data_IF_357421985739
#
_entry.id   IF_357421985739
#
_cell.length_a   1.000
_cell.length_b   1.000
_cell.length_c   1.000
_cell.angle_alpha   90.00
_cell.angle_beta   90.00
_cell.angle_gamma   90.00
#
_symmetry.space_group_name_H-M   'P 1'
#
loop_
_entity.id
_entity.type
_entity.pdbx_description
1 polymer ?
#
# COMPACT_ATOMS: atom_id res chain seq x y z
N UNK A 1 -23.41 -13.56 -26.31
CA UNK A 1 -23.97 -13.73 -25.02
C UNK A 1 -22.82 -12.81 -24.01
N UNK A 2 -23.54 -11.76 -23.71
CA UNK A 2 -22.81 -10.84 -22.58
C UNK A 2 -22.94 -11.27 -21.10
N UNK A 3 -21.93 -12.02 -20.39
CA UNK A 3 -22.08 -12.01 -18.92
C UNK A 3 -22.49 -10.68 -18.46
N UNK A 4 -23.33 -9.53 -18.12
CA UNK A 4 -23.22 -8.64 -17.23
C UNK A 4 -23.06 -9.44 -15.88
N UNK A 5 -21.74 -8.65 -15.56
CA UNK A 5 -21.05 -8.85 -14.04
C UNK A 5 -21.97 -8.75 -13.65
N UNK A 6 -22.55 -8.73 -12.47
CA UNK A 6 -23.64 -8.18 -11.36
C UNK A 6 -23.39 -7.13 -10.65
N UNK A 7 -23.99 -6.27 -10.58
CA UNK A 7 -23.97 -4.91 -10.20
C UNK A 7 -23.82 -4.62 -8.46
N UNK A 8 -23.96 -5.69 -7.87
CA UNK A 8 -23.62 -6.14 -6.27
C UNK A 8 -22.28 -6.13 -6.45
N UNK A 9 -21.08 -6.28 -7.21
CA UNK A 9 -19.66 -6.60 -6.65
C UNK A 9 -18.80 -5.45 -6.56
N UNK A 10 -19.43 -4.33 -6.96
CA UNK A 10 -18.58 -2.88 -7.42
C UNK A 10 -18.79 -2.41 -5.80
N UNK A 11 -19.12 -2.42 -4.92
CA UNK A 11 -18.83 -2.10 -3.15
C UNK A 11 -18.13 -3.01 -2.46
N UNK A 12 -17.57 -4.08 -2.83
CA UNK A 12 -16.66 -5.45 -1.97
C UNK A 12 -16.09 -4.59 -0.82
N UNK A 13 -16.19 -4.57 0.60
CA UNK A 13 -15.01 -4.19 1.74
C UNK A 13 -13.78 -5.04 1.34
N UNK A 14 -13.17 -4.15 1.72
CA UNK A 14 -11.30 -4.91 1.63
C UNK A 14 -11.18 -6.02 2.16
N UNK A 15 -10.85 -6.89 1.72
CA UNK A 15 -10.53 -8.35 2.15
C UNK A 15 -9.06 -8.54 3.44
N UNK A 16 -9.23 -8.28 4.73
CA UNK A 16 -8.25 -7.93 5.32
C UNK A 16 -8.00 -9.12 6.28
N UNK A 17 -8.56 -10.60 5.50
CA UNK A 17 -8.44 -11.62 5.80
C UNK A 17 -7.76 -12.39 4.00
N UNK A 18 -7.07 -11.67 3.61
CA UNK A 18 -5.60 -11.91 2.53
C UNK A 18 -4.47 -11.73 3.45
N UNK A 19 -4.19 -12.85 3.35
CA UNK A 19 -2.53 -12.70 4.11
C UNK A 19 -1.38 -12.19 3.54
N UNK A 20 -1.67 -11.86 1.71
CA UNK A 20 -0.78 -10.72 1.38
C UNK A 20 -0.51 -9.24 1.48
N UNK A 21 -1.50 -9.12 2.38
CA UNK A 21 -1.50 -7.68 2.84
C UNK A 21 -0.18 -7.55 4.19
N UNK A 22 0.48 -8.86 4.43
CA UNK A 22 1.13 -8.86 5.84
C UNK A 22 2.63 -9.03 5.52
N UNK A 23 3.11 -8.83 3.95
CA UNK A 23 3.79 -8.59 3.46
C UNK A 23 4.62 -7.43 3.33
N UNK A 24 3.90 -6.71 4.14
CA UNK A 24 4.62 -5.17 4.10
C UNK A 24 4.71 -4.69 5.35
N UNK A 25 4.28 -5.80 6.35
CA UNK A 25 5.06 -6.00 7.54
C UNK A 25 6.48 -5.68 8.00
N UNK A 26 7.03 -4.53 8.58
CA UNK A 26 8.30 -4.70 8.54
C UNK A 26 9.04 -6.10 9.51
N UNK A 27 10.14 -6.12 9.25
CA UNK A 27 10.95 -6.97 10.48
C UNK A 27 10.89 -6.76 11.74
N UNK A 28 10.77 -6.22 11.70
CA UNK A 28 10.40 -5.32 13.59
C UNK A 28 9.01 -5.60 13.80
N UNK A 29 8.17 -5.60 13.41
CA UNK A 29 6.84 -5.78 13.52
C UNK A 29 6.54 -7.13 13.97
N UNK A 30 7.19 -7.98 12.61
CA UNK A 30 6.96 -9.05 12.76
C UNK A 30 7.82 -9.84 13.80
N UNK A 31 9.06 -9.36 14.21
CA UNK A 31 9.84 -10.03 15.48
C UNK A 31 9.04 -9.21 16.73
N UNK A 32 8.34 -8.39 16.69
CA UNK A 32 7.87 -7.81 18.12
C UNK A 32 6.65 -8.54 18.38
N UNK A 33 5.59 -8.91 17.32
CA UNK A 33 4.54 -10.16 17.52
C UNK A 33 5.13 -11.86 17.87
N UNK A 34 6.26 -11.68 17.07
CA UNK A 34 6.78 -13.15 17.45
C UNK A 34 7.02 -13.34 18.98
N UNK A 35 7.85 -12.43 19.36
CA UNK A 35 8.36 -12.33 20.80
C UNK A 35 7.26 -12.43 22.10
N UNK A 36 5.89 -11.50 21.75
CA UNK A 36 5.20 -11.69 22.38
C UNK A 36 3.76 -12.75 22.48
N UNK A 37 4.15 -13.55 21.42
CA UNK A 37 3.83 -14.58 21.30
C UNK A 37 4.23 -16.18 22.15
N UNK A 38 5.78 -16.14 21.51
CA UNK A 38 6.74 -17.08 22.57
C UNK A 38 6.78 -17.08 23.85
N UNK A 39 5.91 -15.96 24.33
CA UNK A 39 5.99 -16.45 25.85
C UNK A 39 4.52 -16.90 26.24
N UNK A 40 3.70 -17.44 25.39
CA UNK A 40 2.55 -18.09 25.39
C UNK A 40 2.05 -19.13 25.16
N UNK A 41 2.61 -19.59 23.40
CA UNK A 41 2.72 -21.05 23.26
C UNK A 41 3.90 -20.85 22.02
N UNK A 42 4.66 -22.17 22.13
CA UNK A 42 5.81 -22.90 21.22
C UNK A 42 4.97 -24.01 20.63
N UNK A 43 4.53 -23.48 19.84
CA UNK A 43 3.69 -24.16 18.58
C UNK A 43 5.04 -23.69 17.56
N UNK A 44 5.77 -25.18 17.64
CA UNK A 44 6.62 -25.14 16.11
C UNK A 44 5.81 -25.01 14.73
N UNK A 45 5.56 -23.91 14.49
CA UNK A 45 5.23 -24.08 13.14
C UNK A 45 5.66 -23.78 12.16
N UNK A 46 5.89 -24.57 10.53
CA UNK A 46 6.67 -24.86 9.50
C UNK A 46 7.28 -23.75 8.99
N UNK A 47 8.39 -23.46 9.61
CA UNK A 47 9.47 -22.51 9.24
C UNK A 47 10.22 -23.88 7.81
N UNK A 48 10.24 -22.99 6.92
CA UNK A 48 10.72 -23.41 5.54
C UNK A 48 11.75 -22.73 5.60
N UNK A 49 13.11 -23.69 6.21
CA UNK A 49 14.39 -23.77 6.67
C UNK A 49 15.55 -23.30 5.49
N UNK A 50 14.91 -24.72 4.47
CA UNK A 50 15.70 -24.43 3.32
C UNK A 50 15.42 -22.43 2.26
N UNK A 51 14.49 -22.60 2.05
CA UNK A 51 13.96 -21.24 1.85
C UNK A 51 14.43 -20.08 2.49
N UNK A 52 14.86 -20.19 3.98
CA UNK A 52 14.99 -18.88 4.62
C UNK A 52 16.80 -18.73 4.28
N UNK A 53 17.31 -20.33 4.12
CA UNK A 53 18.99 -20.42 4.45
C UNK A 53 19.32 -19.72 2.95
N UNK A 54 18.62 -20.36 1.61
CA UNK A 54 18.76 -19.38 0.66
C UNK A 54 18.59 -18.00 0.16
N UNK A 55 17.25 -17.66 0.73
CA UNK A 55 17.15 -16.34 0.94
C UNK A 55 18.20 -15.41 2.01
N UNK A 56 18.57 -15.86 2.88
CA UNK A 56 19.69 -15.08 3.73
C UNK A 56 20.91 -15.01 2.61
N UNK A 57 21.71 -16.62 2.56
CA UNK A 57 22.42 -16.28 1.36
C UNK A 57 22.40 -15.12 0.37
N UNK A 58 21.36 -15.10 -0.17
CA UNK A 58 20.61 -13.90 -1.35
C UNK A 58 21.07 -12.57 -0.40
N UNK A 59 20.87 -12.53 0.25
CA UNK A 59 21.51 -11.37 1.22
C UNK A 59 22.35 -10.87 1.41
N UNK A 60 23.03 -11.51 2.20
CA UNK A 60 24.60 -11.54 1.84
C UNK A 60 24.99 -11.17 0.57
N UNK A 61 25.06 -11.97 -0.12
CA UNK A 61 25.55 -11.42 -1.76
C UNK A 61 25.44 -10.38 -2.13
N UNK A 62 24.41 -9.73 -1.33
CA UNK A 62 24.31 -8.21 -2.37
C UNK A 62 25.54 -7.54 -2.21
N UNK A 63 25.89 -6.96 -3.10
CA UNK A 63 26.83 -5.86 -3.47
C UNK A 63 27.21 -4.95 -2.18
N UNK A 64 26.19 -4.83 -1.38
CA UNK A 64 26.64 -3.73 -0.54
C UNK A 64 27.69 -4.55 0.39
N UNK A 65 27.16 -5.36 1.35
CA UNK A 65 27.72 -6.40 1.90
C UNK A 65 29.10 -7.02 1.49
N UNK A 66 29.31 -7.19 0.02
CA UNK A 66 30.54 -7.54 -0.42
C UNK A 66 31.40 -6.72 -0.60
N UNK A 67 30.89 -5.23 0.11
CA UNK A 67 31.95 -4.11 -0.26
C UNK A 67 32.50 -3.78 0.90
N UNK A 68 32.13 -4.70 1.49
CA UNK A 68 32.76 -4.70 2.90
C UNK A 68 31.75 -4.33 4.69
N UNK A 69 30.66 -3.78 4.03
CA UNK A 69 29.67 -3.50 4.99
C UNK A 69 29.33 -4.66 6.00
N UNK A 70 28.83 -4.61 7.18
CA UNK A 70 28.98 -5.80 8.17
C UNK A 70 27.71 -5.76 7.99
N UNK A 71 27.31 -7.55 8.06
CA UNK A 71 25.80 -7.83 7.54
C UNK A 71 25.76 -8.21 9.00
N UNK A 72 26.16 -8.28 10.19
CA UNK A 72 25.78 -8.71 11.51
C UNK A 72 25.40 -7.57 12.12
N UNK A 73 26.26 -6.30 11.66
CA UNK A 73 26.36 -4.86 12.52
C UNK A 73 24.93 -4.25 11.99
N UNK A 74 24.68 -4.18 10.28
CA UNK A 74 23.59 -4.03 9.87
C UNK A 74 22.34 -4.48 10.48
N UNK A 75 22.43 -6.04 10.84
CA UNK A 75 21.07 -6.40 11.98
C UNK A 75 21.13 -6.06 13.18
N UNK A 76 22.02 -5.60 13.74
CA UNK A 76 22.37 -5.27 15.34
C UNK A 76 21.90 -3.86 15.22
N UNK A 77 21.73 -2.90 14.28
CA UNK A 77 21.50 -1.43 14.15
C UNK A 77 19.77 -1.69 14.34
N UNK A 78 19.35 -2.84 13.56
CA UNK A 78 17.74 -3.07 14.17
C UNK A 78 17.03 -3.93 14.95
N UNK A 79 18.23 -4.39 15.74
CA UNK A 79 18.17 -5.19 17.19
C UNK A 79 17.84 -6.44 17.14
N UNK A 80 18.06 -7.19 15.63
CA UNK A 80 18.04 -8.68 15.08
C UNK A 80 19.31 -9.43 15.19
N UNK A 81 19.09 -10.50 15.68
CA UNK A 81 20.19 -11.26 15.30
C UNK A 81 20.36 -11.81 14.20
N UNK A 82 21.26 -12.89 13.47
CA UNK A 82 21.05 -13.90 12.08
C UNK A 82 19.88 -14.72 12.89
N UNK A 83 20.12 -15.21 13.55
CA UNK A 83 18.92 -16.58 14.01
C UNK A 83 17.66 -16.07 13.77
N UNK A 84 17.36 -15.03 14.28
CA UNK A 84 16.04 -14.53 14.46
C UNK A 84 15.66 -13.66 12.92
N UNK A 85 16.62 -13.56 12.42
CA UNK A 85 16.51 -12.83 10.80
C UNK A 85 16.13 -14.32 10.09
N UNK A 86 16.72 -15.41 10.18
CA UNK A 86 16.81 -16.53 9.54
C UNK A 86 15.17 -17.27 9.84
N UNK A 87 14.71 -17.36 10.95
CA UNK A 87 13.27 -17.74 11.50
C UNK A 87 12.33 -16.50 10.58
N UNK A 88 12.38 -15.39 10.52
CA UNK A 88 11.59 -14.61 10.19
C UNK A 88 11.50 -14.20 8.52
N UNK A 89 12.50 -14.63 8.05
CA UNK A 89 12.68 -15.29 6.51
C UNK A 89 12.00 -16.68 6.06
N UNK A 90 11.91 -17.66 7.07
CA UNK A 90 10.93 -19.08 6.96
C UNK A 90 9.62 -18.80 6.99
N UNK A 91 9.42 -18.05 7.64
CA UNK A 91 7.98 -17.66 8.26
C UNK A 91 6.71 -17.47 7.15
N UNK A 92 6.23 -18.74 7.08
CA UNK A 92 5.04 -18.23 6.07
C UNK A 92 3.64 -17.11 5.95
N UNK A 93 3.22 -16.22 5.51
CA UNK A 93 3.33 -14.94 5.48
C UNK A 93 1.88 -14.96 6.52
N UNK A 94 0.96 -16.81 6.51
CA UNK A 94 -0.52 -16.90 6.59
C UNK A 94 -0.31 -16.85 8.64
N UNK A 95 1.05 -17.53 8.65
CA UNK A 95 1.44 -17.35 10.00
C UNK A 95 1.53 -16.01 10.95
N UNK A 96 2.38 -15.08 9.85
CA UNK A 96 2.47 -13.52 10.49
C UNK A 96 1.02 -13.15 10.52
N UNK A 97 0.10 -13.34 9.78
CA UNK A 97 -1.43 -12.75 10.00
C UNK A 97 -2.33 -13.76 11.54
N UNK A 98 -2.05 -15.00 11.04
CA UNK A 98 -2.56 -15.71 12.42
C UNK A 98 -2.46 -15.28 13.49
N UNK A 99 -0.83 -14.60 13.80
CA UNK A 99 -0.34 -14.12 15.09
C UNK A 99 -0.36 -12.58 15.20
N UNK A 100 -1.12 -11.51 14.16
CA UNK A 100 -1.06 -9.99 14.04
C UNK A 100 -1.97 -10.00 14.24
N UNK A 101 -2.58 -8.86 15.18
CA UNK A 101 -3.49 -8.20 14.70
C UNK A 101 -3.95 -7.69 13.78
N UNK A 102 -4.70 -6.81 12.45
CA UNK A 102 -4.69 -6.28 11.49
C UNK A 102 -4.02 -4.45 12.05
N UNK A 103 -3.10 -4.28 11.15
CA UNK A 103 -2.60 -3.07 11.79
C UNK A 103 -3.36 -1.74 11.47
N UNK A 104 -2.47 -0.65 12.00
CA UNK A 104 -3.58 0.63 12.25
C UNK A 104 -3.77 0.83 10.42
N UNK A 105 -2.41 0.55 9.18
CA UNK A 105 -2.47 0.97 8.23
C UNK A 105 -3.57 0.28 7.26
N UNK A 106 -3.39 -0.63 7.45
CA UNK A 106 -4.51 -1.74 7.07
C UNK A 106 -6.06 -1.71 6.80
N UNK A 107 -6.48 -1.09 8.53
CA UNK A 107 -7.45 -0.33 8.94
C UNK A 107 -8.59 0.36 8.04
N UNK A 108 -7.02 1.60 8.69
CA UNK A 108 -7.18 2.92 7.46
C UNK A 108 -7.32 2.95 6.27
N UNK A 109 -6.51 1.61 5.26
CA UNK A 109 -7.25 1.61 4.21
C UNK A 109 -8.44 0.66 4.18
N UNK A 110 -9.06 -0.24 4.97
CA UNK A 110 -10.26 -0.62 4.87
C UNK A 110 -11.42 0.34 5.10
N UNK A 111 -10.95 1.74 5.47
CA UNK A 111 -11.74 2.78 5.79
C UNK A 111 -12.01 3.19 4.85
N UNK A 112 -10.59 3.83 3.96
CA UNK A 112 -10.96 4.52 3.00
C UNK A 112 -11.73 4.19 1.39
N UNK A 113 -12.00 2.43 1.62
CA UNK A 113 -12.46 2.36 0.64
C UNK A 113 -14.16 1.73 1.15
N UNK A 114 -14.66 2.10 1.88
CA UNK A 114 -15.39 1.84 2.73
C UNK A 114 -16.46 3.32 2.51
N UNK A 115 -15.51 4.22 2.79
CA UNK A 115 -16.45 5.13 3.14
C UNK A 115 -16.58 6.72 1.72
N UNK A 116 -15.56 6.11 0.64
CA UNK A 116 -15.50 6.97 -0.33
C UNK A 116 -16.42 6.39 -1.92
N UNK A 117 -17.53 7.16 -2.42
CA UNK A 117 -17.74 6.67 -3.83
C UNK A 117 -17.27 7.54 -4.57
N UNK A 118 -16.40 6.33 -5.52
CA UNK A 118 -15.22 6.80 -6.35
C UNK A 118 -16.48 8.05 -7.77
N UNK A 119 -17.27 7.52 -8.06
CA UNK A 119 -18.60 8.09 -8.67
C UNK A 119 -18.99 9.40 -8.47
N UNK A 120 -18.79 10.29 -7.53
CA UNK A 120 -19.59 11.09 -6.59
C UNK A 120 -19.08 12.27 -6.42
N UNK A 121 -17.56 12.29 -7.02
CA UNK A 121 -16.71 13.70 -6.81
C UNK A 121 -16.07 13.75 -8.12
N UNK A 122 -15.95 13.29 -9.10
CA UNK A 122 -15.65 13.97 -10.32
C UNK A 122 -15.20 15.28 -10.74
N UNK A 123 -15.90 16.20 -10.32
CA UNK A 123 -15.74 17.85 -10.51
C UNK A 123 -14.75 18.31 -11.16
N UNK A 124 -13.59 17.70 -10.10
CA UNK A 124 -12.43 18.67 -9.47
C UNK A 124 -11.11 17.69 -10.62
N UNK A 125 -10.95 16.94 -11.25
CA UNK A 125 -10.25 15.89 -11.55
C UNK A 125 -9.70 16.44 -12.70
N UNK A 126 -10.46 17.40 -13.39
CA UNK A 126 -9.54 18.03 -14.55
C UNK A 126 -8.24 18.78 -14.51
N UNK A 127 -8.56 19.45 -13.35
CA UNK A 127 -6.84 20.11 -13.23
C UNK A 127 -5.94 19.16 -12.66
N UNK A 128 -6.07 18.36 -11.98
CA UNK A 128 -5.41 17.36 -11.13
C UNK A 128 -4.74 16.54 -12.44
N UNK A 129 -5.49 15.64 -13.25
CA UNK A 129 -4.93 14.90 -14.68
C UNK A 129 -4.50 15.66 -15.35
N UNK A 130 -4.21 17.14 -15.63
CA UNK A 130 -3.41 17.74 -16.53
C UNK A 130 -1.84 17.38 -16.37
N UNK A 131 -1.68 17.61 -15.04
CA UNK A 131 -0.28 17.88 -14.61
C UNK A 131 -0.05 16.36 -13.77
N UNK A 132 -0.38 15.32 -13.73
CA UNK A 132 -0.66 13.27 -13.28
C UNK A 132 -1.11 12.76 -13.79
N UNK A 133 -1.16 12.49 -14.99
CA UNK A 133 -1.82 10.88 -15.68
C UNK A 133 -2.54 9.60 -15.09
N UNK A 134 -1.72 9.68 -13.97
CA UNK A 134 -2.26 7.94 -12.99
C UNK A 134 -2.59 9.14 -11.70
N UNK A 135 -3.04 10.13 -11.13
CA UNK A 135 -3.66 10.47 -9.55
C UNK A 135 -5.04 10.35 -10.25
N UNK A 136 -5.58 10.07 -11.00
CA UNK A 136 -7.08 9.99 -11.04
C UNK A 136 -7.43 8.34 -10.70
N UNK A 137 -6.81 7.47 -10.90
CA UNK A 137 -6.47 6.04 -10.23
C UNK A 137 -6.70 5.92 -8.54
N UNK A 138 -5.61 7.52 -7.76
CA UNK A 138 -6.10 7.42 -6.63
C UNK A 138 -6.87 8.55 -5.79
N UNK A 139 -7.94 8.83 -6.96
CA UNK A 139 -8.80 9.78 -6.45
C UNK A 139 -9.58 9.25 -4.85
N UNK A 140 -9.72 8.10 -4.62
CA UNK A 140 -10.61 7.52 -3.61
C UNK A 140 -9.69 8.02 -2.04
N UNK A 141 -7.91 8.03 -2.35
CA UNK A 141 -7.25 8.58 -1.44
C UNK A 141 -7.79 10.15 -1.02
N UNK A 142 -7.58 10.60 -2.67
CA UNK A 142 -6.78 12.02 -2.16
C UNK A 142 -8.71 12.50 -1.95
N UNK A 143 -9.35 12.25 -1.75
CA UNK A 143 -10.56 12.46 -1.26
C UNK A 143 -10.71 12.30 0.26
N UNK A 144 -10.52 10.99 0.38
CA UNK A 144 -10.58 10.87 1.94
C UNK A 144 -9.61 11.58 2.74
N UNK A 145 -7.66 11.53 2.00
CA UNK A 145 -7.63 12.53 2.83
C UNK A 145 -7.73 14.17 2.60
N UNK A 146 -8.43 14.79 2.02
CA UNK A 146 -8.76 15.92 1.75
C UNK A 146 -9.94 16.41 2.69
N UNK A 147 -11.11 15.35 3.31
CA UNK A 147 -12.02 15.32 4.00
C UNK A 147 -11.45 15.62 5.34
N UNK A 148 -10.69 13.74 5.79
CA UNK A 148 -10.04 13.91 7.04
C UNK A 148 -9.11 15.49 7.11
N UNK A 149 -8.20 15.71 6.31
CA UNK A 149 -7.97 16.99 6.79
C UNK A 149 -9.20 18.28 7.18
N UNK A 150 -9.81 18.55 6.34
CA UNK A 150 -11.00 19.48 6.92
C UNK A 150 -11.63 19.64 7.83
N UNK A 151 -11.95 18.08 8.24
CA UNK A 151 -12.58 17.84 9.45
C UNK A 151 -11.52 18.03 10.78
N UNK A 152 -10.31 17.83 10.46
CA UNK A 152 -9.02 17.72 11.87
C UNK A 152 -8.65 19.88 11.81
N UNK A 153 -9.21 20.30 10.80
CA UNK A 153 -8.92 22.11 10.43
C UNK A 153 -10.12 22.56 11.31
N UNK A 154 -11.71 22.07 11.04
CA UNK A 154 -12.71 22.33 11.92
C UNK A 154 -12.47 21.80 13.04
N UNK A 155 -12.07 21.00 13.60
CA UNK A 155 -12.23 20.58 14.86
C UNK A 155 -11.22 21.43 15.57
N UNK A 156 -9.88 22.25 15.05
CA UNK A 156 -9.19 23.07 15.46
C UNK A 156 -9.59 24.56 15.84
N UNK A 157 -10.39 24.81 14.85
CA UNK A 157 -10.93 26.13 14.30
C UNK A 157 -12.25 26.21 15.41
N UNK A 158 -12.73 25.36 16.05
CA UNK A 158 -13.86 25.13 17.17
C UNK A 158 -13.48 24.89 18.15
N UNK A 159 -11.80 24.44 18.58
CA UNK A 159 -11.08 24.15 19.54
C UNK A 159 -10.44 25.97 20.38
N UNK A 160 -9.67 26.57 19.27
CA UNK A 160 -8.75 27.24 19.45
C UNK A 160 -9.43 28.58 18.95
N UNK A 161 -9.18 29.85 19.78
CA UNK A 161 -9.88 30.86 19.67
C UNK A 161 -8.87 31.63 18.52
N UNK A 162 -8.15 31.40 18.23
CA UNK A 162 -7.08 31.83 17.29
C UNK A 162 -6.08 30.87 16.82
N UNK A 163 -5.72 30.34 15.77
CA UNK A 163 -5.58 29.29 14.64
C UNK A 163 -4.27 30.71 14.16
N UNK A 164 -3.02 30.02 14.05
CA UNK A 164 -1.83 30.45 14.00
C UNK A 164 -1.61 30.55 12.12
N UNK A 165 -2.67 29.66 10.80
CA UNK A 165 -2.97 29.66 9.61
C UNK A 165 -4.33 29.86 9.49
N UNK A 166 -4.61 30.14 8.06
CA UNK A 166 -5.93 30.42 7.61
C UNK A 166 -6.24 28.85 7.08
N UNK A 167 -7.35 28.61 7.35
CA UNK A 167 -7.27 27.29 7.22
C UNK A 167 -7.52 27.20 5.19
N UNK A 168 -7.86 28.20 4.84
CA UNK A 168 -8.47 27.98 3.02
C UNK A 168 -6.92 27.77 2.83
N UNK A 169 -6.33 28.69 3.01
CA UNK A 169 -4.45 28.50 2.39
C UNK A 169 -4.14 26.87 2.62
N UNK A 170 -3.91 26.58 3.40
CA UNK A 170 -3.39 25.26 4.03
C UNK A 170 -4.05 24.27 3.31
N UNK A 171 -5.93 23.90 2.92
CA UNK A 171 -6.23 23.62 2.26
C UNK A 171 -5.72 23.11 1.07
N UNK A 172 -5.55 24.64 0.12
CA UNK A 172 -5.22 24.38 -1.36
C UNK A 172 -3.73 24.05 -1.41
N UNK A 173 -3.04 24.16 -0.45
CA UNK A 173 -1.45 23.55 -0.47
C UNK A 173 -1.43 22.07 -0.32
N UNK A 174 -2.17 21.51 0.35
CA UNK A 174 -2.67 20.45 0.77
C UNK A 174 -2.51 18.79 -0.46
N UNK A 175 -3.41 19.60 -1.13
CA UNK A 175 -3.72 18.40 -2.57
C UNK A 175 -2.37 18.47 -3.27
N UNK A 176 -2.03 19.79 -4.18
CA UNK A 176 -1.20 19.54 -5.00
C UNK A 176 0.21 18.78 -4.70
N UNK A 177 0.67 19.27 -3.05
CA UNK A 177 1.61 18.41 -2.20
C UNK A 177 1.51 16.89 -2.03
N UNK A 178 0.19 16.37 -1.93
CA UNK A 178 -0.01 15.45 -1.81
C UNK A 178 -0.28 14.39 -3.35
N UNK A 179 -0.41 14.79 -3.84
CA UNK A 179 -0.59 14.68 -5.31
C UNK A 179 0.61 13.97 -6.03
N UNK A 180 1.94 14.93 -5.93
CA UNK A 180 2.84 15.33 -6.46
C UNK A 180 3.96 14.15 -5.29
N UNK A 181 3.70 13.58 -4.32
CA UNK A 181 4.17 12.84 -3.40
C UNK A 181 3.40 11.24 -4.19
N UNK A 182 2.17 11.37 -4.27
CA UNK A 182 1.46 9.81 -4.34
C UNK A 182 2.48 9.67 -6.27
N UNK A 183 2.18 10.38 -6.76
CA UNK A 183 2.95 10.37 -8.25
C UNK A 183 4.07 9.64 -7.95
N UNK A 184 5.09 10.73 -7.70
CA UNK A 184 6.20 9.85 -7.42
C UNK A 184 6.65 8.40 -6.78
N UNK A 185 5.86 8.07 -5.88
CA UNK A 185 5.70 6.84 -5.28
C UNK A 185 5.05 5.74 -6.48
N UNK A 186 4.25 6.21 -6.99
CA UNK A 186 3.43 5.31 -7.49
C UNK A 186 3.25 5.02 -9.36
N UNK A 187 4.32 5.96 -10.16
CA UNK A 187 4.27 6.20 -11.19
C UNK A 187 4.99 5.30 -11.80
N UNK A 188 6.29 4.93 -11.33
CA UNK A 188 6.88 3.86 -11.99
C UNK A 188 6.17 2.03 -11.92
N UNK A 189 5.65 1.78 -11.11
CA UNK A 189 5.15 0.49 -10.96
C UNK A 189 3.69 0.70 -11.85
N UNK A 190 2.83 1.76 -12.06
CA UNK A 190 1.57 1.79 -12.80
C UNK A 190 1.69 1.61 -14.02
N UNK A 191 3.28 2.05 -15.01
CA UNK A 191 3.90 2.14 -15.97
C UNK A 191 3.88 0.71 -16.15
N UNK A 192 4.59 -0.39 -15.26
CA UNK A 192 5.29 -1.40 -15.77
C UNK A 192 3.74 -2.33 -15.03
N UNK A 193 2.72 -1.66 -14.78
CA UNK A 193 1.45 -2.52 -15.02
C UNK A 193 0.72 -2.46 -15.77
N UNK A 194 1.18 -0.92 -16.47
CA UNK A 194 0.01 -0.93 -17.95
C UNK A 194 1.13 -1.70 -19.23
N UNK A 195 1.89 -1.69 -19.46
CA UNK A 195 3.30 -2.75 -19.93
C UNK A 195 2.92 -4.07 -19.66
N UNK A 196 2.69 -4.48 -18.63
CA UNK A 196 2.01 -5.77 -18.13
C UNK A 196 0.16 -6.17 -18.86
N UNK A 197 -0.09 -5.35 -18.54
CA UNK A 197 -1.58 -5.35 -18.96
C UNK A 197 -1.80 -5.38 -20.77
N UNK A 198 -0.88 -4.70 -21.18
CA UNK A 198 -0.58 -4.50 -22.41
C UNK A 198 -0.27 -6.26 -23.00
N UNK A 199 0.78 -5.72 -22.17
CA UNK A 199 1.50 -7.80 -22.79
C UNK A 199 0.67 -8.63 -23.22
N UNK A 200 0.05 -9.11 -21.91
CA UNK A 200 -1.47 -10.04 -21.26
C UNK A 200 -2.42 -9.58 -22.94
N UNK A 201 -2.53 -9.06 -23.53
CA UNK A 201 -3.99 -7.97 -24.22
C UNK A 201 -4.71 -7.86 -23.65
N UNK A 202 -4.66 -7.86 -22.38
CA UNK A 202 -6.15 -7.03 -21.71
C UNK A 202 -6.16 -5.22 -21.69
N UNK A 203 -5.35 -5.06 -22.76
CA UNK A 203 -5.79 -3.40 -23.39
C UNK A 203 -5.76 -3.90 -24.85
N UNK A 204 -7.18 -3.19 -25.22
CA UNK A 204 -7.34 -2.70 -26.55
C UNK A 204 -6.90 -1.47 -27.58
N UNK A 205 -6.48 -0.51 -26.57
CA UNK A 205 -5.92 0.65 -27.12
C UNK A 205 -4.70 0.91 -27.93
N UNK A 206 -5.04 1.16 -29.50
CA UNK A 206 -4.47 1.05 -30.86
C UNK A 206 -3.06 2.28 -30.39
N UNK A 207 -2.73 3.29 -29.29
CA UNK A 207 -2.40 4.18 -29.21
C UNK A 207 -1.80 4.17 -28.18
N UNK A 208 -0.38 4.48 -27.23
CA UNK A 208 -0.06 4.83 -26.07
C UNK A 208 -1.13 5.48 -25.14
N UNK A 209 -1.84 6.45 -25.10
CA UNK A 209 -2.85 7.36 -24.93
C UNK A 209 -4.16 6.83 -24.56
N UNK A 210 -4.95 5.73 -26.21
CA UNK A 210 -5.69 5.21 -25.72
C UNK A 210 -5.73 3.98 -24.65
N UNK A 211 -4.16 3.50 -24.64
CA UNK A 211 -4.19 2.15 -23.80
C UNK A 211 -3.76 2.84 -22.13
N UNK A 212 -3.45 4.17 -21.85
CA UNK A 212 -3.40 4.61 -21.16
C UNK A 212 -4.63 4.91 -20.29
N UNK A 213 -5.64 5.63 -21.07
CA UNK A 213 -7.33 5.86 -20.40
C UNK A 213 -8.03 4.90 -20.37
N UNK A 214 -7.69 3.28 -21.05
CA UNK A 214 -8.11 2.17 -20.78
C UNK A 214 -7.93 1.97 -19.41
N UNK A 215 -6.73 1.44 -19.27
CA UNK A 215 -6.01 1.29 -18.22
C UNK A 215 -6.45 2.29 -16.13
N UNK A 216 -6.13 3.21 -17.21
CA UNK A 216 -7.13 4.89 -15.69
C UNK A 216 -8.50 4.21 -14.91
N UNK A 217 -9.19 4.05 -16.70
CA UNK A 217 -10.93 3.43 -16.25
C UNK A 217 -11.13 2.26 -15.53
N UNK A 218 -10.10 1.40 -16.08
CA UNK A 218 -10.30 -0.35 -15.24
C UNK A 218 -9.57 -0.13 -14.11
N UNK A 219 -8.72 0.94 -13.56
CA UNK A 219 -8.26 1.26 -12.23
C UNK A 219 -8.70 1.69 -11.29
N UNK A 220 -9.80 2.64 -11.94
CA UNK A 220 -10.67 3.33 -10.82
C UNK A 220 -11.15 2.67 -10.23
N UNK A 221 -11.71 1.48 -10.93
CA UNK A 221 -12.71 0.49 -9.76
C UNK A 221 -12.26 -0.47 -8.72
N UNK A 222 -12.96 -0.12 -7.34
CA UNK A 222 -12.06 0.09 -6.50
C UNK A 222 -11.82 -1.49 -6.22
N UNK A 223 -12.43 -2.88 -6.82
CA UNK A 223 -12.01 -4.31 -6.95
C UNK A 223 -10.37 -4.02 -7.59
N UNK A 224 -10.40 -4.05 -8.88
CA UNK A 224 -9.36 -3.20 -9.79
C UNK A 224 -8.22 -2.75 -8.39
N UNK A 225 -8.46 -1.53 -8.01
CA UNK A 225 -7.38 -0.78 -7.32
C UNK A 225 -6.57 -1.98 -6.16
N UNK A 226 -7.95 -2.66 -5.01
CA UNK A 226 -7.18 -3.53 -4.26
C UNK A 226 -6.79 -5.11 -4.44
N UNK A 227 -6.97 -4.84 -5.93
CA UNK A 227 -6.15 -6.55 -6.33
C UNK A 227 -4.87 -5.63 -6.77
N UNK A 228 -4.54 -4.34 -7.23
CA UNK A 228 -3.18 -3.67 -7.22
C UNK A 228 -2.92 -3.58 -6.17
N UNK A 229 -3.19 -3.15 -5.29
CA UNK A 229 -2.66 -2.95 -3.87
C UNK A 229 -2.26 -3.99 -3.02
N UNK A 230 -2.74 -5.14 -3.46
CA UNK A 230 -2.63 -5.95 -2.68
C UNK A 230 -1.47 -7.13 -3.20
N UNK A 231 -1.02 -7.36 -4.49
CA UNK A 231 0.03 -7.22 -4.92
C UNK A 231 1.19 -7.05 -4.70
N UNK A 232 0.71 -5.16 -4.47
CA UNK A 232 1.82 -4.28 -4.00
C UNK A 232 1.94 -3.92 -2.70
N UNK A 233 1.54 -4.84 -1.74
CA UNK A 233 1.48 -3.92 -0.39
C UNK A 233 2.67 -3.01 0.48
N UNK A 234 3.44 -3.11 0.27
CA UNK A 234 4.37 -2.22 0.55
C UNK A 234 4.35 -0.86 0.15
N UNK A 235 3.71 -0.20 -1.00
CA UNK A 235 3.17 0.82 -1.17
C UNK A 235 2.68 1.72 -0.23
N UNK A 236 1.50 0.91 0.17
CA UNK A 236 0.55 1.37 1.67
C UNK A 236 1.33 1.47 2.50
N UNK A 237 1.65 0.62 2.99
CA UNK A 237 2.32 0.75 4.41
C UNK A 237 3.29 1.41 5.00
N UNK A 238 3.94 2.56 4.37
CA UNK A 238 4.58 3.49 4.70
C UNK A 238 5.07 4.81 3.69
N UNK A 239 4.10 5.29 3.34
CA UNK A 239 3.64 6.55 2.79
C UNK A 239 3.56 7.31 3.37
#
# INVERSE_FOLDING_TARGET
>A
MQEIAPEHLQNSPLALDNPCWYHAMTLMERLASLQAQCSVTRIAEPCDRERAARTLQAWKEQDAFSKGVNFAQRLAAEQLTEEEFLVLLGEPIEAVQQRTPPPDWLLQLAEVFASVDPVSRMEDESQLATQHSFIPIFNIFCIYAHDRFMSRVATLDAEYTYLPFDPQTIASLFLPDLTMMLSQAINHTLVLELNVAHLHGRLSGQTPEDRLQEFSQQMRQKQSLQVLMAEYPCWLARS
#
